data_IF_101299669327
#
_entry.id   IF_101299669327
#
_cell.length_a   1.000
_cell.length_b   1.000
_cell.length_c   1.000
_cell.angle_alpha   90.00
_cell.angle_beta   90.00
_cell.angle_gamma   90.00
#
_symmetry.space_group_name_H-M   'P 1'
#
loop_
_entity.id
_entity.type
_entity.pdbx_description
1 polymer ?
#
# COMPACT_ATOMS: atom_id res chain seq x y z
N UNK A 1 -33.98 19.68 10.03
CA UNK A 1 -32.75 20.23 9.36
C UNK A 1 -31.72 18.73 8.82
N UNK A 2 -31.74 18.31 7.67
CA UNK A 2 -30.83 17.17 7.19
C UNK A 2 -29.75 18.27 6.93
N UNK A 3 -28.67 17.63 7.79
CA UNK A 3 -27.20 17.07 7.22
C UNK A 3 -26.79 17.05 5.87
N UNK A 4 -26.08 17.45 4.81
CA UNK A 4 -26.16 16.82 3.66
C UNK A 4 -24.83 15.63 3.93
N UNK A 5 -24.82 14.64 3.58
CA UNK A 5 -24.01 13.69 3.32
C UNK A 5 -22.69 13.67 2.52
N UNK A 6 -21.99 14.61 2.79
CA UNK A 6 -20.38 15.09 1.73
C UNK A 6 -19.66 13.37 1.28
N UNK A 7 -20.13 12.70 0.36
CA UNK A 7 -19.75 11.66 -0.19
C UNK A 7 -18.88 12.83 -1.37
N UNK A 8 -17.75 12.98 -0.63
CA UNK A 8 -16.58 13.58 -2.01
C UNK A 8 -15.85 11.86 -2.51
N UNK A 9 -16.76 11.80 -3.90
CA UNK A 9 -16.15 10.99 -4.62
C UNK A 9 -14.80 12.06 -5.08
N UNK A 10 -13.62 11.93 -4.71
CA UNK A 10 -12.66 12.05 -5.59
C UNK A 10 -12.77 11.01 -6.61
N UNK A 11 -12.67 11.67 -7.56
CA UNK A 11 -13.11 10.89 -9.71
C UNK A 11 -11.00 11.15 -9.54
N UNK A 12 -10.22 9.98 -9.03
CA UNK A 12 -9.35 9.49 -9.83
C UNK A 12 -8.56 10.62 -10.55
N UNK A 13 -8.01 11.73 -10.55
CA UNK A 13 -7.54 12.54 -11.62
C UNK A 13 -6.33 11.47 -12.30
N UNK A 14 -6.78 10.97 -13.41
CA UNK A 14 -5.93 10.40 -14.17
C UNK A 14 -5.07 11.22 -14.90
N UNK A 15 -4.02 11.80 -14.23
CA UNK A 15 -3.20 12.24 -14.66
C UNK A 15 -2.11 11.84 -15.57
N UNK A 16 -2.50 11.68 -16.73
CA UNK A 16 -1.72 11.65 -17.98
C UNK A 16 -0.41 11.93 -18.00
N UNK A 17 0.21 10.45 -16.91
CA UNK A 17 1.67 10.23 -17.43
C UNK A 17 2.08 10.17 -18.35
N UNK A 18 2.42 10.70 -19.35
CA UNK A 18 3.05 10.58 -20.61
C UNK A 18 4.27 9.64 -20.28
N UNK A 19 3.56 8.40 -20.72
CA UNK A 19 4.35 7.26 -20.54
C UNK A 19 5.09 7.20 -21.96
N UNK A 20 6.60 7.58 -21.81
CA UNK A 20 7.79 7.43 -22.95
C UNK A 20 7.68 6.16 -22.90
N UNK A 21 6.72 5.24 -24.15
CA UNK A 21 7.16 3.94 -24.52
C UNK A 21 8.43 4.31 -25.51
N UNK A 22 9.50 4.47 -24.86
CA UNK A 22 10.91 3.82 -25.46
C UNK A 22 11.01 2.57 -25.70
N UNK A 23 10.60 2.25 -27.49
CA UNK A 23 10.73 0.87 -27.65
C UNK A 23 12.61 0.17 -27.45
N UNK A 24 12.78 0.34 -26.04
CA UNK A 24 14.69 -0.52 -25.75
C UNK A 24 14.47 -2.01 -26.08
N UNK A 25 15.74 -2.49 -26.48
CA UNK A 25 15.51 -3.91 -26.51
C UNK A 25 15.25 -4.80 -24.75
N UNK A 26 14.44 -5.75 -25.52
CA UNK A 26 14.03 -6.47 -24.34
C UNK A 26 15.17 -7.23 -23.27
N UNK A 27 14.75 -6.38 -21.72
CA UNK A 27 15.61 -6.48 -21.32
C UNK A 27 15.72 -5.51 -19.75
N UNK A 28 15.11 -4.56 -20.17
CA UNK A 28 14.75 -3.52 -19.17
C UNK A 28 13.73 -3.46 -18.58
N UNK A 29 13.82 -3.32 -17.09
CA UNK A 29 12.42 -3.06 -16.35
C UNK A 29 12.21 -2.26 -16.84
N UNK A 30 9.83 -2.35 -16.78
CA UNK A 30 9.63 -0.74 -17.30
C UNK A 30 8.42 -0.64 -16.16
N UNK A 31 8.96 0.35 -15.02
CA UNK A 31 8.14 0.52 -13.89
C UNK A 31 7.16 2.06 -14.84
N UNK A 32 6.62 1.60 -14.07
CA UNK A 32 5.11 2.92 -13.96
C UNK A 32 5.44 3.53 -12.75
N UNK A 33 5.62 4.58 -12.78
CA UNK A 33 5.48 5.25 -11.24
C UNK A 33 4.55 6.57 -11.09
N UNK A 34 3.70 6.64 -9.99
CA UNK A 34 2.70 7.58 -9.99
C UNK A 34 3.05 8.48 -8.64
N UNK A 35 2.98 9.89 -8.61
CA UNK A 35 3.19 10.58 -7.32
C UNK A 35 1.49 11.24 -7.27
N UNK A 36 1.13 10.80 -5.88
CA UNK A 36 -0.29 11.42 -5.48
C UNK A 36 0.38 12.90 -4.94
N UNK A 37 -0.19 13.78 -6.10
CA UNK A 37 -0.23 15.14 -5.30
C UNK A 37 -1.46 16.31 -5.49
N UNK A 38 -2.23 16.33 -4.14
CA UNK A 38 -1.45 16.45 -2.90
C UNK A 38 -1.57 14.68 -2.66
N UNK A 39 -0.98 14.34 -1.45
CA UNK A 39 -0.85 13.18 -0.73
C UNK A 39 -2.41 13.01 -0.12
N UNK A 40 -2.81 11.63 -0.23
CA UNK A 40 -3.95 11.46 0.24
C UNK A 40 -4.16 11.41 1.80
N UNK A 41 -5.01 11.71 2.13
CA UNK A 41 -4.67 11.44 4.14
C UNK A 41 -6.24 10.86 4.33
N UNK A 42 -5.80 9.59 5.03
CA UNK A 42 -7.48 8.88 6.12
C UNK A 42 -7.06 9.45 7.08
N UNK A 43 -7.94 10.57 7.72
CA UNK A 43 -7.40 10.79 9.12
C UNK A 43 -9.28 11.05 9.96
N UNK A 44 -9.80 10.42 9.12
CA UNK A 44 -10.99 10.70 10.06
C UNK A 44 -11.94 9.48 9.55
N UNK A 45 -12.40 8.94 11.09
CA UNK A 45 -13.89 7.79 10.76
C UNK A 45 -14.32 7.76 9.55
N UNK A 46 -14.75 6.28 8.54
CA UNK A 46 -15.61 7.25 7.41
C UNK A 46 -15.45 7.13 6.32
N UNK A 47 -13.44 7.75 5.82
CA UNK A 47 -13.33 8.30 5.02
C UNK A 47 -12.82 6.94 4.21
N UNK A 48 -12.52 7.41 3.08
CA UNK A 48 -11.95 5.98 1.82
C UNK A 48 -11.96 6.26 0.74
N UNK A 49 -10.34 5.75 0.59
CA UNK A 49 -9.45 6.22 -1.12
C UNK A 49 -9.60 5.13 -1.85
N UNK A 50 -10.16 4.99 -3.26
CA UNK A 50 -9.77 4.43 -3.99
C UNK A 50 -9.27 4.00 -5.01
N UNK A 51 -7.64 3.12 -5.65
CA UNK A 51 -6.99 3.15 -6.64
C UNK A 51 -7.29 1.99 -8.05
N UNK A 52 -6.90 2.57 -8.89
CA UNK A 52 -6.63 2.18 -10.43
C UNK A 52 -5.82 1.56 -10.65
N UNK A 53 -4.61 0.95 -10.45
CA UNK A 53 -3.28 1.24 -10.39
C UNK A 53 -2.88 0.97 -11.95
N UNK A 54 -3.37 -0.20 -12.54
CA UNK A 54 -2.83 -0.33 -13.53
C UNK A 54 -3.79 0.48 -14.96
N UNK A 55 -4.65 1.27 -14.48
CA UNK A 55 -5.51 2.20 -14.95
C UNK A 55 -6.47 1.38 -15.96
N UNK A 56 -6.75 0.18 -15.62
CA UNK A 56 -7.45 -0.24 -16.88
C UNK A 56 -9.05 -0.52 -16.54
N UNK A 57 -9.61 0.61 -15.87
CA UNK A 57 -10.69 1.28 -15.09
C UNK A 57 -11.47 0.57 -14.25
N UNK A 58 -11.01 -0.37 -13.45
CA UNK A 58 -11.52 -1.08 -12.71
C UNK A 58 -10.74 -0.65 -10.91
N UNK A 59 -11.60 -0.42 -10.32
CA UNK A 59 -10.82 -0.69 -8.76
C UNK A 59 -10.10 -1.21 -7.96
N UNK A 60 -8.76 -1.72 -8.26
CA UNK A 60 -7.81 -2.51 -8.10
C UNK A 60 -8.07 -2.02 -6.28
N UNK A 61 -7.92 -1.70 -5.39
CA UNK A 61 -7.65 -1.40 -3.98
C UNK A 61 -8.56 -0.06 -3.24
N UNK A 62 -9.19 -0.15 -2.30
CA UNK A 62 -10.21 0.52 -1.59
C UNK A 62 -9.46 0.60 -0.01
N UNK A 63 -8.09 1.55 0.30
CA UNK A 63 -7.92 2.04 1.38
C UNK A 63 -9.22 2.81 2.34
N UNK A 64 -9.74 2.29 3.65
CA UNK A 64 -10.22 3.35 4.52
C UNK A 64 -9.62 3.34 5.77
N UNK A 65 -10.68 4.53 6.50
CA UNK A 65 -9.88 4.30 7.80
C UNK A 65 -11.85 3.94 8.63
N UNK A 66 -11.89 4.09 9.90
CA UNK A 66 -13.05 3.05 10.58
C UNK A 66 -12.37 3.40 11.63
N UNK A 67 -14.06 3.76 12.81
CA UNK A 67 -14.01 3.61 13.71
C UNK A 67 -15.35 2.93 14.71
N UNK A 68 -15.13 1.65 15.24
CA UNK A 68 -17.03 1.39 15.67
C UNK A 68 -16.47 1.15 16.91
N UNK A 69 -17.64 1.09 18.05
CA UNK A 69 -17.56 1.01 19.20
C UNK A 69 -18.83 -0.61 19.27
N UNK A 70 -18.28 -1.48 20.24
CA UNK A 70 -18.96 -2.57 20.34
C UNK A 70 -19.11 -2.83 22.03
N UNK A 71 -19.93 -3.80 22.43
CA UNK A 71 -20.47 -4.26 23.59
C UNK A 71 -20.04 -5.47 23.96
N UNK A 72 -18.92 -5.99 24.35
CA UNK A 72 -18.47 -7.25 24.98
C UNK A 72 -19.10 -7.84 26.45
N UNK A 73 -19.63 -8.72 26.39
CA UNK A 73 -20.11 -9.33 27.63
C UNK A 73 -19.82 -10.75 27.61
N UNK A 74 -18.82 -11.21 28.87
CA UNK A 74 -18.83 -12.88 29.63
C UNK A 74 -19.60 -13.28 30.18
N UNK A 75 -19.93 -14.29 30.79
CA UNK A 75 -20.73 -14.59 32.37
C UNK A 75 -20.06 -14.09 33.31
N UNK A 76 -19.20 -13.29 33.69
CA UNK A 76 -18.32 -12.88 34.69
C UNK A 76 -18.37 -11.56 34.28
N UNK A 77 -18.28 -10.66 33.73
CA UNK A 77 -17.83 -9.54 33.34
C UNK A 77 -17.93 -9.03 31.86
N UNK A 78 -18.47 -7.31 31.68
CA UNK A 78 -19.13 -6.78 30.98
C UNK A 78 -17.73 -5.46 30.40
N UNK A 79 -17.94 -4.68 28.91
CA UNK A 79 -17.67 -3.96 28.71
C UNK A 79 -17.54 -3.38 27.63
N UNK A 80 -17.49 -2.38 27.41
CA UNK A 80 -17.27 -1.47 26.20
C UNK A 80 -16.13 -1.28 25.21
N UNK A 81 -16.24 -1.77 24.10
CA UNK A 81 -14.42 -1.72 23.42
C UNK A 81 -15.15 -0.32 22.33
N UNK A 82 -14.05 0.35 21.85
CA UNK A 82 -13.81 0.78 20.41
C UNK A 82 -13.14 0.36 19.78
N UNK A 83 -13.08 0.08 18.33
CA UNK A 83 -11.71 -0.09 17.74
C UNK A 83 -11.96 0.96 16.65
N UNK A 84 -10.63 1.15 16.50
CA UNK A 84 -10.07 2.33 15.31
C UNK A 84 -9.10 1.80 14.45
N UNK A 85 -9.60 1.31 12.97
CA UNK A 85 -8.67 0.72 12.07
C UNK A 85 -8.43 1.35 11.18
N UNK A 86 -7.12 1.35 10.31
CA UNK A 86 -7.04 1.76 8.90
C UNK A 86 -6.95 -0.03 7.73
N UNK A 87 -7.51 0.31 7.33
CA UNK A 87 -7.58 -0.96 6.52
C UNK A 87 -7.38 -1.02 4.90
N UNK A 88 -7.60 -2.32 3.99
CA UNK A 88 -7.65 -1.89 2.96
C UNK A 88 -8.33 -3.21 2.30
N UNK A 89 -9.37 -3.31 1.19
CA UNK A 89 -9.98 -4.32 0.67
C UNK A 89 -9.69 -4.06 -1.11
N UNK A 90 -9.18 -5.32 -1.39
CA UNK A 90 -8.86 -5.51 -2.85
C UNK A 90 -9.67 -6.09 -3.44
N UNK A 91 -9.85 -6.13 -5.07
CA UNK A 91 -10.37 -7.37 -5.88
C UNK A 91 -9.40 -8.15 -5.91
N UNK A 92 -10.05 -9.32 -6.71
CA UNK A 92 -9.82 -10.83 -6.77
C UNK A 92 -8.26 -10.94 -7.44
N UNK A 93 -7.67 -10.05 -8.35
CA UNK A 93 -6.70 -9.86 -9.26
C UNK A 93 -5.30 -8.90 -8.74
N UNK A 94 -5.93 -8.33 -7.54
CA UNK A 94 -4.94 -7.27 -6.83
C UNK A 94 -4.56 -8.05 -5.37
N UNK A 95 -3.20 -8.58 -4.74
CA UNK A 95 -2.67 -8.94 -3.43
C UNK A 95 -1.92 -7.78 -2.91
N UNK A 96 -2.30 -7.88 -1.89
CA UNK A 96 -1.37 -7.62 -0.50
C UNK A 96 0.25 -8.42 0.00
N UNK A 97 1.44 -8.27 -0.08
CA UNK A 97 2.00 -8.92 0.42
C UNK A 97 1.57 -8.74 2.19
N UNK A 98 2.10 -9.78 2.55
CA UNK A 98 1.92 -10.01 4.39
C UNK A 98 1.60 -11.42 4.52
N UNK A 99 1.11 -11.09 6.26
CA UNK A 99 1.03 -12.65 7.06
C UNK A 99 -0.56 -12.70 7.27
N UNK A 100 -0.59 -13.84 7.24
CA UNK A 100 -1.79 -14.46 7.42
C UNK A 100 -1.82 -14.90 8.96
N UNK A 101 -2.53 -14.53 9.93
CA UNK A 101 -2.72 -14.54 11.35
C UNK A 101 -4.15 -15.35 11.23
N UNK A 102 -4.19 -16.24 12.15
CA UNK A 102 -5.45 -16.90 12.64
C UNK A 102 -5.35 -16.79 13.74
N UNK A 103 -6.75 -15.21 14.25
CA UNK A 103 -6.91 -15.06 15.97
C UNK A 103 -7.66 -16.27 16.32
N UNK A 104 -7.22 -16.77 17.59
CA UNK A 104 -7.57 -18.14 18.27
C UNK A 104 -9.38 -18.07 18.67
N UNK A 105 -9.74 -16.46 18.99
CA UNK A 105 -10.44 -16.59 19.99
C UNK A 105 -11.43 -15.89 18.86
N UNK A 106 -11.59 -15.81 18.07
CA UNK A 106 -12.73 -15.51 16.76
C UNK A 106 -12.72 -16.81 15.82
N UNK A 107 -11.96 -17.06 16.19
CA UNK A 107 -11.63 -18.36 14.94
C UNK A 107 -11.65 -17.89 13.40
N UNK A 108 -11.10 -16.89 13.09
CA UNK A 108 -10.91 -16.17 12.17
C UNK A 108 -9.41 -15.51 11.35
N UNK A 109 -9.45 -15.74 10.16
CA UNK A 109 -7.95 -15.28 10.15
C UNK A 109 -8.08 -13.76 9.73
N UNK A 110 -7.01 -13.59 10.09
CA UNK A 110 -6.45 -12.00 10.12
C UNK A 110 -5.35 -11.68 9.20
N UNK A 111 -5.67 -10.74 7.88
CA UNK A 111 -4.31 -10.71 6.96
C UNK A 111 -3.38 -9.10 7.58
N UNK A 112 -2.15 -9.16 7.57
CA UNK A 112 -1.49 -8.01 7.87
C UNK A 112 -0.85 -7.61 6.82
N UNK A 113 -0.51 -6.76 6.40
CA UNK A 113 0.02 -6.27 5.07
C UNK A 113 2.11 -5.91 5.86
N UNK A 114 2.67 -6.38 4.80
CA UNK A 114 4.04 -6.14 5.68
C UNK A 114 4.34 -4.38 5.46
N UNK A 115 4.81 -4.03 6.09
CA UNK A 115 5.92 -2.47 6.09
C UNK A 115 7.21 -2.97 5.57
N UNK A 116 7.13 -3.10 4.25
CA UNK A 116 8.50 -2.97 3.18
C UNK A 116 9.62 -2.03 3.12
N UNK A 117 10.68 -2.12 3.79
CA UNK A 117 11.64 -1.27 3.70
C UNK A 117 11.98 -0.31 2.45
N UNK A 118 12.21 0.82 2.60
CA UNK A 118 13.16 1.10 1.09
C UNK A 118 14.21 -0.02 1.07
N UNK A 119 14.33 -0.19 -0.77
CA UNK A 119 15.37 -1.12 -1.74
C UNK A 119 14.86 -2.27 -1.00
N UNK A 120 14.06 -2.90 -0.43
CA UNK A 120 13.67 -3.96 -0.17
C UNK A 120 13.27 -4.52 -1.89
N UNK A 121 13.44 -6.27 -1.93
CA UNK A 121 12.73 -6.65 -3.23
C UNK A 121 11.09 -7.06 -3.24
N UNK A 122 10.18 -7.01 -4.37
CA UNK A 122 9.16 -7.42 -4.10
C UNK A 122 9.22 -8.54 -5.24
N UNK A 123 8.65 -9.72 -4.99
CA UNK A 123 8.81 -10.81 -5.70
C UNK A 123 8.02 -11.92 -5.24
N UNK A 124 7.90 -13.23 -5.91
CA UNK A 124 7.36 -14.39 -5.64
C UNK A 124 7.67 -15.18 -4.63
N UNK A 125 8.96 -14.37 -3.31
CA UNK A 125 9.18 -15.14 -2.91
C UNK A 125 8.21 -14.52 -1.27
N UNK A 126 7.99 -13.29 -1.54
CA UNK A 126 6.55 -12.60 -0.62
C UNK A 126 5.51 -14.05 -0.95
N UNK A 127 4.83 -13.37 0.50
CA UNK A 127 3.27 -13.88 1.26
C UNK A 127 2.59 -13.28 0.38
N UNK A 128 2.02 -13.34 -0.75
CA UNK A 128 0.97 -12.36 -0.95
C UNK A 128 -0.13 -13.29 -0.63
N UNK A 129 -1.84 -12.82 -0.30
CA UNK A 129 -2.81 -13.18 -0.10
C UNK A 129 -3.67 -12.51 -0.88
N UNK A 130 -4.81 -13.25 -1.20
CA UNK A 130 -5.89 -12.94 -1.93
C UNK A 130 -7.20 -12.75 -1.18
N UNK A 131 -7.45 -12.50 -0.03
CA UNK A 131 -8.30 -12.21 0.50
C UNK A 131 -8.91 -10.33 0.56
N UNK A 132 -10.01 -10.54 0.68
CA UNK A 132 -10.86 -9.01 0.16
C UNK A 132 -10.67 -8.12 1.86
N UNK A 133 -9.75 -8.19 2.69
CA UNK A 133 -9.83 -7.50 3.74
C UNK A 133 -8.30 -7.44 4.40
N UNK A 134 -7.45 -6.17 4.60
CA UNK A 134 -6.56 -6.62 5.12
C UNK A 134 -6.26 -5.30 6.13
N UNK A 135 -6.12 -6.00 7.23
CA UNK A 135 -5.91 -4.92 8.33
C UNK A 135 -4.16 -4.30 8.58
N UNK A 136 -3.70 -2.91 7.99
CA UNK A 136 -2.64 -2.04 7.96
C UNK A 136 -2.28 -2.05 9.62
N UNK A 137 -3.50 -1.12 10.13
CA UNK A 137 -3.54 -0.70 11.68
C UNK A 137 -4.34 -0.64 12.86
N UNK A 138 -4.79 -1.52 13.83
CA UNK A 138 -5.61 -1.55 14.54
C UNK A 138 -5.34 -1.30 16.02
N UNK A 139 -6.27 -0.70 16.49
CA UNK A 139 -6.00 0.28 17.87
C UNK A 139 -7.62 -0.18 18.87
N UNK A 140 -7.82 -0.99 19.77
CA UNK A 140 -8.50 -1.46 20.35
C UNK A 140 -8.49 -1.16 22.08
N UNK A 141 -9.48 -0.36 22.34
CA UNK A 141 -9.31 0.30 23.41
C UNK A 141 -10.95 -0.33 24.30
N UNK A 142 -10.70 -0.47 25.81
CA UNK A 142 -11.55 -0.96 26.81
C UNK A 142 -11.93 -0.27 27.52
N UNK A 143 -13.22 -0.14 28.39
CA UNK A 143 -13.49 0.69 29.55
C UNK A 143 -13.16 1.96 29.34
N UNK A 144 -13.18 2.62 28.51
CA UNK A 144 -13.15 4.46 28.64
C UNK A 144 -11.59 4.59 28.27
N UNK A 145 -11.29 3.85 27.30
CA UNK A 145 -9.78 4.25 27.45
C UNK A 145 -8.56 3.96 28.56
N UNK A 146 -9.27 2.52 29.73
CA UNK A 146 -7.93 2.55 30.55
C UNK A 146 -6.95 1.53 30.03
N UNK A 147 -7.30 0.72 29.09
CA UNK A 147 -6.70 -0.63 28.39
C UNK A 147 -6.68 -0.21 27.06
N UNK A 148 -5.58 -0.72 26.49
CA UNK A 148 -5.87 -0.86 24.85
C UNK A 148 -4.87 -2.56 24.30
N UNK A 149 -5.58 -2.66 23.51
CA UNK A 149 -4.68 -3.62 22.67
C UNK A 149 -4.25 -3.02 20.92
N UNK A 150 -2.84 -3.48 20.16
CA UNK A 150 -2.89 -3.41 19.12
C UNK A 150 -3.11 -4.74 18.37
N UNK A 151 -2.86 -4.96 17.09
CA UNK A 151 -2.99 -5.49 16.31
C UNK A 151 -2.31 -6.50 16.75
N UNK A 152 -1.90 -7.62 16.76
CA UNK A 152 -0.67 -8.77 16.92
C UNK A 152 0.44 -8.64 16.55
N UNK A 153 0.33 -8.97 15.43
CA UNK A 153 1.66 -8.44 14.60
C UNK A 153 1.56 -7.27 13.07
N UNK A 154 0.97 -6.48 13.43
CA UNK A 154 1.13 -5.44 12.77
C UNK A 154 2.68 -4.98 12.39
N UNK A 155 3.01 -5.00 10.93
CA UNK A 155 4.13 -3.96 11.05
C UNK A 155 3.87 -2.68 11.29
N UNK A 156 3.01 -2.00 10.74
CA UNK A 156 2.24 -0.62 10.78
C UNK A 156 2.01 0.63 11.40
N UNK A 157 2.22 -0.92 12.61
CA UNK A 157 1.70 -0.14 13.92
C UNK A 157 1.80 -0.38 15.57
N UNK A 158 3.08 -0.03 15.94
CA UNK A 158 2.71 -0.88 17.26
C UNK A 158 3.29 0.23 18.76
N UNK A 159 2.57 0.44 19.80
CA UNK A 159 2.85 0.68 20.93
C UNK A 159 4.30 1.52 20.80
N UNK A 160 5.64 0.14 20.68
CA UNK A 160 7.47 0.71 20.57
C UNK A 160 7.54 1.49 19.47
N UNK A 161 7.04 1.22 18.14
CA UNK A 161 7.34 2.11 17.09
C UNK A 161 5.20 2.98 16.57
N UNK A 162 5.28 3.72 17.29
CA UNK A 162 3.94 4.61 17.05
C UNK A 162 3.91 5.49 15.79
N UNK A 163 4.63 5.51 15.35
CA UNK A 163 4.70 5.82 13.50
C UNK A 163 5.41 5.53 12.82
N UNK A 164 4.57 4.76 11.55
CA UNK A 164 5.56 4.13 10.39
C UNK A 164 5.67 5.19 9.32
N UNK A 165 6.62 5.47 8.69
CA UNK A 165 6.92 6.41 7.71
C UNK A 165 7.43 5.74 6.71
N UNK A 166 7.00 6.31 5.67
CA UNK A 166 8.19 6.20 3.99
C UNK A 166 8.34 4.88 3.71
N UNK A 167 7.04 4.00 4.72
CA UNK A 167 7.16 2.48 4.29
C UNK A 167 6.51 2.32 2.97
N UNK A 168 6.76 0.90 2.55
CA UNK A 168 5.70 0.43 1.41
C UNK A 168 5.23 -1.02 1.40
N UNK A 169 3.56 -1.11 1.05
CA UNK A 169 2.86 -2.01 1.03
C UNK A 169 3.52 -2.95 -0.78
N UNK A 170 3.70 -3.83 -0.26
CA UNK A 170 4.14 -4.75 -1.67
C UNK A 170 2.94 -5.54 -2.05
N UNK A 171 2.48 -5.14 -3.78
CA UNK A 171 1.67 -5.44 -4.23
C UNK A 171 2.13 -6.46 -5.64
N UNK A 172 0.70 -7.54 -5.87
CA UNK A 172 1.00 -8.34 -6.86
C UNK A 172 -0.32 -8.11 -7.85
N UNK A 173 -0.10 -7.50 -8.87
CA UNK A 173 -1.16 -7.48 -10.10
C UNK A 173 -1.22 -8.92 -10.71
N UNK A 174 -2.38 -9.44 -10.67
CA UNK A 174 -2.41 -10.82 -11.86
C UNK A 174 -3.26 -10.25 -12.99
N UNK A 175 -3.00 -10.46 -14.07
CA UNK A 175 -3.59 -10.12 -15.73
C UNK A 175 -4.39 -11.30 -16.07
N UNK A 176 -5.40 -11.28 -16.82
CA UNK A 176 -6.17 -12.09 -17.77
C UNK A 176 -5.32 -13.53 -18.20
N UNK A 177 -4.23 -13.44 -18.20
CA UNK A 177 -3.21 -14.19 -18.42
C UNK A 177 -2.07 -15.10 -17.67
N UNK A 178 -2.56 -14.79 -16.28
CA UNK A 178 -1.69 -15.09 -15.20
C UNK A 178 -0.61 -15.16 -15.05
N UNK A 179 0.15 -13.77 -15.45
CA UNK A 179 0.86 -12.80 -15.24
C UNK A 179 1.25 -12.49 -14.18
N UNK A 180 2.39 -12.04 -13.29
CA UNK A 180 2.27 -10.47 -12.32
C UNK A 180 3.06 -9.90 -12.60
N UNK A 181 2.29 -8.81 -11.77
CA UNK A 181 2.98 -7.59 -12.21
C UNK A 181 3.34 -7.13 -10.37
N UNK A 182 4.72 -7.28 -10.30
CA UNK A 182 4.89 -7.05 -8.89
C UNK A 182 5.04 -5.20 -8.80
N UNK A 183 4.86 -4.55 -7.51
CA UNK A 183 4.75 -3.37 -7.42
C UNK A 183 4.67 -2.63 -6.06
N UNK A 184 4.75 -1.27 -5.55
CA UNK A 184 4.54 -1.26 -4.16
C UNK A 184 3.76 0.15 -4.19
N UNK A 185 3.28 0.21 -2.90
CA UNK A 185 2.47 1.96 -2.57
C UNK A 185 3.40 2.28 -1.17
N UNK A 186 3.72 3.75 -1.56
CA UNK A 186 4.34 4.12 -0.09
C UNK A 186 3.79 4.85 0.54
N UNK A 187 3.68 4.45 2.08
CA UNK A 187 2.19 5.25 3.11
C UNK A 187 3.15 5.50 4.22
N UNK A 188 2.71 6.74 5.34
CA UNK A 188 2.71 6.31 6.56
C UNK A 188 1.50 5.95 7.20
N UNK A 189 1.53 5.51 8.34
CA UNK A 189 0.80 5.09 9.69
C UNK A 189 1.04 6.12 10.39
N UNK A 190 0.45 6.73 11.52
CA UNK A 190 0.74 7.77 12.16
C UNK A 190 0.01 8.41 12.92
N UNK A 191 -0.33 8.74 14.28
CA UNK A 191 -1.04 9.21 14.87
C UNK A 191 -1.80 7.97 15.62
N UNK A 192 -0.60 7.18 16.15
CA UNK A 192 -0.74 5.78 16.52
C UNK A 192 -1.98 4.96 16.04
N UNK A 193 -1.52 4.81 14.58
CA UNK A 193 -2.25 3.59 13.54
C UNK A 193 -4.21 4.34 13.41
N UNK A 194 -4.15 5.87 13.70
CA UNK A 194 -5.37 6.28 13.31
C UNK A 194 -5.55 7.19 12.21
N UNK A 195 -4.09 7.39 11.23
CA UNK A 195 -4.19 7.72 10.32
C UNK A 195 -3.38 7.38 9.34
N UNK A 196 -3.69 7.60 7.98
CA UNK A 196 -2.94 6.72 6.87
C UNK A 196 -2.75 7.87 6.14
N UNK A 197 -1.50 8.06 5.71
CA UNK A 197 -1.13 8.93 4.18
C UNK A 197 -0.42 8.47 3.09
N UNK A 198 -1.37 8.23 1.83
CA UNK A 198 -0.84 7.63 0.95
C UNK A 198 -0.27 8.47 -0.33
N UNK A 199 1.16 8.38 -0.79
CA UNK A 199 1.89 9.29 -1.01
C UNK A 199 1.68 8.54 -2.73
N UNK A 200 2.51 8.24 -3.00
CA UNK A 200 2.92 7.26 -4.46
C UNK A 200 2.75 5.65 -4.48
N UNK A 201 3.04 5.37 -5.87
CA UNK A 201 2.60 4.03 -6.02
C UNK A 201 3.85 3.61 -7.48
N UNK A 202 4.23 2.79 -7.70
CA UNK A 202 4.78 2.00 -8.39
C UNK A 202 4.36 1.25 -9.12
N UNK A 203 4.66 0.12 -10.30
CA UNK A 203 4.48 -1.55 -10.65
C UNK A 203 5.52 -1.61 -11.96
N UNK A 204 6.22 -2.87 -11.91
CA UNK A 204 6.39 -3.33 -13.10
C UNK A 204 5.71 -3.67 -14.28
N UNK A 205 5.99 -3.13 -15.11
CA UNK A 205 5.40 -3.50 -16.66
C UNK A 205 5.53 -5.31 -17.28
N UNK A 206 6.88 -5.25 -16.82
CA UNK A 206 7.39 -6.85 -17.12
C UNK A 206 6.83 -7.85 -16.67
N UNK A 207 6.13 -8.45 -17.34
CA UNK A 207 5.39 -10.02 -16.36
C UNK A 207 6.87 -10.99 -15.59
N UNK A 208 6.05 -11.13 -14.51
CA UNK A 208 7.00 -11.97 -13.36
C UNK A 208 8.58 -11.65 -13.01
N UNK A 209 8.73 -10.07 -13.48
CA UNK A 209 10.05 -9.40 -13.22
C UNK A 209 9.84 -8.89 -11.65
N UNK A 210 10.90 -8.91 -10.74
CA UNK A 210 10.73 -8.29 -9.21
C UNK A 210 11.26 -7.09 -9.58
N UNK A 211 9.94 -6.06 -8.56
CA UNK A 211 10.75 -4.60 -8.25
C UNK A 211 11.43 -4.64 -6.98
N UNK A 212 12.20 -2.94 -6.91
CA UNK A 212 12.33 -2.80 -5.53
C UNK A 212 11.74 -1.66 -4.88
N UNK A 213 11.52 -2.08 -3.37
CA UNK A 213 10.48 -0.57 -2.93
C UNK A 213 11.12 0.48 -2.99
N UNK A 214 10.21 1.44 -3.35
CA UNK A 214 10.71 2.84 -4.24
C UNK A 214 11.74 3.13 -4.82
N UNK A 215 11.91 2.32 -5.77
CA UNK A 215 12.05 2.03 -7.12
C UNK A 215 11.13 2.79 -8.03
N UNK A 216 11.39 4.12 -8.34
CA UNK A 216 10.92 5.52 -9.38
C UNK A 216 11.60 5.12 -10.96
N UNK A 217 12.85 4.60 -10.77
CA UNK A 217 13.43 4.59 -11.68
C UNK A 217 13.11 4.20 -13.05
N UNK A 218 12.87 5.38 -14.45
CA UNK A 218 13.57 5.05 -15.69
C UNK A 218 14.46 5.13 -16.19
N UNK A 219 15.59 3.40 -15.77
CA UNK A 219 16.99 3.83 -16.53
C UNK A 219 16.89 3.91 -17.64
N UNK A 220 17.00 4.49 -18.07
CA UNK A 220 17.36 4.59 -19.65
C UNK A 220 19.01 3.99 -19.50
N UNK A 221 18.95 2.94 -20.18
CA UNK A 221 19.87 1.48 -20.17
C UNK A 221 20.33 2.29 -21.51
N UNK A 222 21.96 2.57 -20.99
CA UNK A 222 22.92 3.09 -22.34
C UNK A 222 23.25 1.34 -23.05
N UNK A 223 22.99 1.12 -23.98
CA UNK A 223 23.40 -0.26 -24.77
C UNK A 223 24.76 -0.05 -24.28
N UNK A 224 25.33 -0.47 -24.00
CA UNK A 224 27.21 -0.87 -23.82
C UNK A 224 27.27 -1.66 -25.63
N UNK A 225 27.78 -1.25 -26.24
CA UNK A 225 28.53 -1.64 -27.24
C UNK A 225 29.67 -1.89 -27.12
N UNK A 226 30.14 -2.87 -27.49
CA UNK A 226 31.63 -2.99 -26.91
C UNK A 226 32.47 -2.56 -27.38
N UNK A 227 32.93 -1.53 -25.93
CA UNK A 227 34.51 -1.04 -26.56
C UNK A 227 34.26 0.58 -26.45
N UNK A 228 33.25 1.60 -25.92
CA UNK A 228 32.79 2.56 -25.74
C UNK A 228 32.52 2.58 -24.25
N UNK A 229 33.28 2.97 -22.87
CA UNK A 229 32.57 3.90 -21.53
C UNK A 229 31.77 5.08 -22.23
N UNK A 230 30.35 5.04 -22.40
CA UNK A 230 29.52 6.24 -22.55
C UNK A 230 29.68 6.68 -20.94
N UNK A 231 29.07 8.22 -20.88
CA UNK A 231 29.12 9.11 -19.98
C UNK A 231 27.51 8.00 -19.13
N UNK A 232 27.16 7.98 -17.78
CA UNK A 232 26.36 7.88 -17.25
C UNK A 232 25.73 9.00 -16.87
N UNK A 233 24.55 9.23 -17.51
CA UNK A 233 23.19 10.47 -17.07
C UNK A 233 22.73 9.87 -16.16
N UNK A 234 22.11 10.71 -14.70
CA UNK A 234 21.59 9.91 -14.15
C UNK A 234 20.91 11.65 -13.56
N UNK A 235 19.71 11.59 -12.89
CA UNK A 235 18.98 12.51 -12.39
C UNK A 235 19.09 12.47 -10.66
N UNK A 236 19.37 13.49 -10.09
CA UNK A 236 19.28 13.31 -8.46
C UNK A 236 18.89 14.71 -8.21
N UNK A 237 17.19 15.06 -7.85
CA UNK A 237 17.19 16.01 -6.81
C UNK A 237 16.68 17.79 -7.81
N UNK A 238 16.49 16.71 -9.41
CA UNK A 238 16.24 17.42 -10.39
C UNK A 238 17.29 18.38 -10.85
N UNK A 239 18.76 17.68 -10.69
CA UNK A 239 19.89 17.88 -11.31
C UNK A 239 20.47 16.61 -12.15
N UNK A 240 21.09 17.33 -13.05
CA UNK A 240 21.70 15.89 -14.13
C UNK A 240 23.26 16.04 -13.69
N UNK A 241 23.47 14.92 -13.72
CA UNK A 241 24.32 14.54 -13.44
C UNK A 241 25.65 13.67 -14.62
N UNK A 242 26.55 14.28 -15.40
CA UNK A 242 27.64 13.50 -15.97
C UNK A 242 28.78 12.57 -15.51
N UNK A 243 28.79 11.14 -15.21
CA UNK A 243 29.92 11.06 -14.60
C UNK A 243 30.98 10.28 -15.62
#
# INVERSE_FOLDING_TARGET
MTTPNRYHKLKAYSLFSTAFLINGPSGFNQVVYVDIDPDIVLDTPGEQFTLDIDGNGLDDITFFNSSFDFFMATPWWSYWTRQDLVAAIENESFKLAGLKYYVYYSSQNVFYPYAIEQFELINDELQFNADTFQVIAERTYFNAGTAYFTCYNCEWYNPSIPETIDKFLGIKIEDATDFSHYGWIRCDVINEGRTMIIKDYAYELTPDNPIVAGDTAHYVGLSTQEGKIEPVVYCENKKIYIS
#
